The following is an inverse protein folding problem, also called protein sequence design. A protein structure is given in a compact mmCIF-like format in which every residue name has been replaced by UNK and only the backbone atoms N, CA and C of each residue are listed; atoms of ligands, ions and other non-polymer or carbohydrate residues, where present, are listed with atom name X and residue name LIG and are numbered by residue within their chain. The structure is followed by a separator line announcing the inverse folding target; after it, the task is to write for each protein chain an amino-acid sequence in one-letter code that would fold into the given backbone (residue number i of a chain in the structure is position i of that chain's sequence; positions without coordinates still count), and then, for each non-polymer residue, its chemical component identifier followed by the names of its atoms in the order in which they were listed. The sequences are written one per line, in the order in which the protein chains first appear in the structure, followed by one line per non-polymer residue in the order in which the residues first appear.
data_IF_228605652390
#
_entry.id   IF_228605652390
#
_cell.length_a   1.000
_cell.length_b   1.000
_cell.length_c   1.000
_cell.angle_alpha   90.00
_cell.angle_beta   90.00
_cell.angle_gamma   90.00
#
_symmetry.space_group_name_H-M   'P 1'
#
loop_
_entity.id
_entity.type
_entity.pdbx_description
1 polymer ?
#
# COMPACT_ATOMS: atom_id res chain seq x y z
N UNK A 1 -20.57 -27.53 -14.08
CA UNK A 1 -20.30 -26.12 -13.20
C UNK A 1 -19.18 -25.49 -13.12
N UNK A 2 -18.71 -24.70 -13.80
CA UNK A 2 -17.67 -24.28 -13.09
C UNK A 2 -17.83 -23.16 -11.83
N UNK A 3 -18.61 -22.70 -11.62
CA UNK A 3 -19.08 -21.52 -10.62
C UNK A 3 -19.09 -21.73 -9.28
N UNK A 4 -19.28 -23.37 -8.87
CA UNK A 4 -19.14 -24.10 -7.56
C UNK A 4 -17.46 -23.82 -7.42
N UNK A 5 -16.83 -24.28 -8.26
CA UNK A 5 -15.18 -24.57 -8.36
C UNK A 5 -14.59 -23.13 -8.43
N UNK A 6 -14.87 -22.17 -9.13
CA UNK A 6 -14.41 -20.73 -8.64
C UNK A 6 -14.67 -20.42 -7.30
N UNK A 7 -15.94 -20.34 -6.69
CA UNK A 7 -16.42 -20.24 -5.44
C UNK A 7 -15.21 -20.69 -4.43
N UNK A 8 -15.58 -21.99 -4.71
CA UNK A 8 -14.56 -22.83 -3.54
C UNK A 8 -13.43 -22.07 -3.53
N UNK A 9 -12.59 -22.35 -4.42
CA UNK A 9 -11.53 -21.80 -4.75
C UNK A 9 -10.81 -20.40 -4.26
N UNK A 10 -12.06 -19.46 -4.73
CA UNK A 10 -11.84 -18.01 -3.74
C UNK A 10 -12.08 -17.79 -2.69
N UNK A 11 -12.79 -19.00 -2.00
CA UNK A 11 -13.15 -19.19 -0.88
C UNK A 11 -11.76 -19.56 0.08
N UNK A 12 -11.51 -20.24 -0.63
CA UNK A 12 -10.15 -21.22 0.23
C UNK A 12 -9.14 -20.06 0.48
N UNK A 13 -8.64 -19.31 -0.78
CA UNK A 13 -7.42 -18.43 -1.51
C UNK A 13 -7.77 -16.90 -0.35
N UNK A 14 -9.03 -16.92 0.30
CA UNK A 14 -9.29 -15.69 1.44
C UNK A 14 -9.39 -16.22 2.50
N UNK A 15 -9.64 -17.13 2.93
CA UNK A 15 -9.76 -17.85 4.16
C UNK A 15 -7.46 -17.81 4.16
N UNK A 16 -6.95 -18.67 3.30
CA UNK A 16 -5.50 -18.59 3.40
C UNK A 16 -4.89 -17.37 3.58
N UNK A 17 -5.71 -15.86 3.46
CA UNK A 17 -5.18 -14.78 3.38
C UNK A 17 -5.03 -14.54 4.77
N UNK A 18 -6.91 -14.65 5.19
CA UNK A 18 -6.94 -14.08 6.73
C UNK A 18 -6.00 -14.70 7.53
N UNK A 19 -6.27 -16.25 7.70
CA UNK A 19 -4.79 -16.85 8.43
C UNK A 19 -3.06 -16.47 8.45
N UNK A 20 -2.86 -16.35 6.80
CA UNK A 20 -1.74 -15.48 6.81
C UNK A 20 -1.36 -14.64 7.36
N UNK A 21 -2.31 -13.64 7.52
CA UNK A 21 -3.20 -12.21 7.85
C UNK A 21 -2.48 -11.97 9.55
N UNK A 22 -3.10 -13.16 10.17
CA UNK A 22 -3.38 -13.52 11.59
C UNK A 22 -1.98 -14.20 12.25
N UNK A 23 -1.65 -15.35 11.41
CA UNK A 23 -0.41 -15.96 11.69
C UNK A 23 0.60 -15.22 11.61
N UNK A 24 1.12 -13.97 11.14
CA UNK A 24 2.01 -12.71 10.67
C UNK A 24 3.03 -12.53 12.17
N UNK A 25 3.95 -13.46 12.38
CA UNK A 25 5.02 -12.56 13.54
C UNK A 25 6.03 -12.34 12.78
N UNK A 26 6.06 -10.87 13.55
CA UNK A 26 7.60 -10.47 13.60
C UNK A 26 8.47 -10.48 12.41
N UNK A 27 8.20 -10.83 11.44
CA UNK A 27 9.22 -10.05 9.74
C UNK A 27 9.56 -9.09 9.96
N UNK A 28 11.05 -8.53 9.28
CA UNK A 28 11.18 -7.39 8.96
C UNK A 28 10.33 -6.83 8.29
N UNK A 29 9.91 -5.23 8.86
CA UNK A 29 8.97 -4.46 8.38
C UNK A 29 8.80 -4.44 6.89
N UNK A 30 10.34 -4.06 6.07
CA UNK A 30 10.19 -4.01 4.49
C UNK A 30 9.74 -5.76 3.55
N UNK A 31 10.37 -6.25 4.77
CA UNK A 31 10.01 -7.71 3.79
C UNK A 31 8.06 -8.55 4.17
N UNK A 32 7.61 -7.89 4.99
CA UNK A 32 6.35 -7.59 5.69
C UNK A 32 5.17 -6.75 4.21
N UNK A 33 6.00 -5.29 4.11
CA UNK A 33 5.57 -4.59 3.47
C UNK A 33 5.23 -5.40 1.56
N UNK A 34 7.01 -5.83 1.76
CA UNK A 34 7.00 -6.41 -0.17
C UNK A 34 5.95 -7.29 -0.62
N UNK A 35 5.66 -8.32 0.65
CA UNK A 35 4.64 -9.47 0.63
C UNK A 35 3.63 -8.45 0.65
N UNK A 36 3.44 -7.68 1.60
CA UNK A 36 1.51 -7.11 1.43
C UNK A 36 1.28 -6.60 -0.47
N UNK A 37 2.35 -6.22 -0.69
CA UNK A 37 2.31 -5.53 -2.15
C UNK A 37 2.15 -6.88 -3.14
N UNK A 38 2.46 -7.60 -2.95
CA UNK A 38 2.50 -9.29 -4.33
C UNK A 38 0.78 -9.74 -3.96
N UNK A 39 0.44 -9.49 -2.11
CA UNK A 39 -0.80 -9.97 -2.23
C UNK A 39 -1.92 -8.48 -2.72
N UNK A 40 -1.87 -7.65 -2.75
CA UNK A 40 -2.59 -6.75 -3.31
C UNK A 40 -2.58 -7.01 -4.83
N UNK A 41 -1.51 -7.30 -5.61
CA UNK A 41 -1.50 -7.62 -6.91
C UNK A 41 -2.45 -8.75 -6.74
N UNK A 42 -2.18 -9.78 -6.38
CA UNK A 42 -3.24 -10.80 -6.36
C UNK A 42 -4.49 -10.60 -5.91
N UNK A 43 -4.91 -9.95 -5.04
CA UNK A 43 -5.92 -9.46 -4.78
C UNK A 43 -6.96 -8.50 -5.92
N UNK A 44 -5.94 -8.41 -6.91
CA UNK A 44 -6.86 -7.55 -8.36
C UNK A 44 -7.53 -8.83 -8.86
N UNK A 45 -6.10 -9.69 -9.51
CA UNK A 45 -6.61 -10.78 -10.24
C UNK A 45 -8.06 -11.60 -9.54
N UNK A 46 -7.81 -11.90 -7.76
CA UNK A 46 -9.52 -12.33 -7.15
C UNK A 46 -10.12 -11.47 -7.31
N UNK A 47 -9.88 -10.33 -7.38
CA UNK A 47 -11.27 -9.24 -7.83
C UNK A 47 -12.20 -9.36 -9.03
N UNK A 48 -11.28 -9.52 -9.81
CA UNK A 48 -12.18 -9.80 -11.62
C UNK A 48 -12.63 -11.12 -11.37
N UNK A 49 -12.10 -11.91 -10.23
CA UNK A 49 -13.13 -13.61 -10.06
C UNK A 49 -13.84 -13.28 -9.43
N UNK A 50 -14.10 -12.59 -8.14
CA UNK A 50 -15.19 -12.68 -7.55
C UNK A 50 -16.54 -11.23 -7.91
N UNK A 51 -15.89 -10.21 -9.23
CA UNK A 51 -16.47 -9.59 -9.73
C UNK A 51 -17.41 -10.63 -10.89
N UNK A 52 -16.59 -11.75 -11.52
CA UNK A 52 -17.17 -12.38 -12.16
C UNK A 52 -18.55 -12.99 -11.63
N UNK A 53 -18.41 -13.86 -10.25
CA UNK A 53 -18.94 -14.56 -9.30
C UNK A 53 -20.28 -13.96 -8.81
N UNK A 54 -20.40 -12.54 -8.74
CA UNK A 54 -21.53 -11.23 -8.41
C UNK A 54 -22.18 -11.36 -9.77
N UNK A 55 -21.59 -11.18 -10.67
CA UNK A 55 -22.18 -11.14 -12.25
C UNK A 55 -22.89 -12.56 -12.20
N UNK A 56 -22.63 -13.17 -11.96
CA UNK A 56 -23.05 -15.02 -12.10
C UNK A 56 -24.33 -15.21 -11.62
N UNK A 57 -24.02 -14.88 -10.29
CA UNK A 57 -24.93 -15.27 -9.63
C UNK A 57 -26.88 -15.69 -9.74
N UNK A 58 -26.98 -14.42 -10.36
CA UNK A 58 -28.59 -14.32 -10.72
C UNK A 58 -28.57 -15.78 -12.04
N UNK A 59 -27.75 -15.66 -13.07
CA UNK A 59 -27.68 -16.53 -13.73
C UNK A 59 -27.76 -18.07 -13.77
N UNK A 60 -27.02 -18.40 -12.80
CA UNK A 60 -26.82 -19.43 -11.92
C UNK A 60 -28.02 -19.64 -10.99
N UNK A 61 -28.75 -19.41 -10.30
CA UNK A 61 -29.86 -19.02 -9.62
C UNK A 61 -30.89 -19.18 -10.32
N UNK A 62 -31.10 -18.74 -10.89
CA UNK A 62 -32.08 -18.61 -12.24
C UNK A 62 -32.19 -20.55 -13.25
N UNK A 63 -30.74 -21.00 -13.15
CA UNK A 63 -31.31 -22.59 -13.87
C UNK A 63 -32.01 -23.41 -13.23
N UNK A 64 -32.67 -23.24 -13.73
CA UNK A 64 -33.90 -24.62 -13.31
C UNK A 64 -33.36 -26.17 -13.42
N UNK A 65 -32.17 -26.67 -13.47
CA UNK A 65 -31.66 -27.55 -13.27
C UNK A 65 -31.15 -27.48 -11.58
N UNK A 66 -30.76 -26.12 -11.15
CA UNK A 66 -30.43 -26.24 -9.43
C UNK A 66 -31.82 -25.97 -8.49
N UNK A 67 -31.61 -26.83 -7.85
CA UNK A 67 -32.50 -27.16 -6.65
C UNK A 67 -32.97 -25.98 -5.71
N UNK A 68 -34.05 -25.31 -4.91
CA UNK A 68 -34.25 -24.37 -4.94
C UNK A 68 -33.03 -24.57 -3.28
N UNK A 69 -32.28 -25.65 -2.37
CA UNK A 69 -31.73 -25.57 -1.56
C UNK A 69 -30.33 -25.46 -2.01
N UNK A 70 -29.85 -25.76 -2.98
CA UNK A 70 -28.39 -25.58 -3.62
C UNK A 70 -28.43 -24.20 -3.83
N UNK A 71 -29.26 -23.04 -3.76
CA UNK A 71 -29.35 -21.80 -4.74
C UNK A 71 -29.31 -20.98 -3.62
N UNK A 72 -30.04 -21.76 -2.52
CA UNK A 72 -29.89 -20.80 -1.05
C UNK A 72 -28.67 -20.55 -0.84
N UNK A 73 -28.04 -22.01 -0.69
CA UNK A 73 -26.48 -22.63 -0.09
C UNK A 73 -25.53 -21.54 -1.32
N UNK A 74 -25.63 -21.68 -2.35
CA UNK A 74 -24.68 -20.97 -3.11
C UNK A 74 -24.62 -19.24 -3.09
N UNK A 75 -25.51 -18.68 -2.59
CA UNK A 75 -25.97 -17.52 -2.45
C UNK A 75 -25.74 -17.11 -0.73
N UNK A 76 -25.84 -17.87 -0.49
CA UNK A 76 -25.58 -17.51 1.53
C UNK A 76 -23.57 -17.82 1.38
N UNK A 77 -23.36 -18.77 0.63
CA UNK A 77 -22.10 -18.95 0.22
C UNK A 77 -20.97 -17.78 -0.45
N UNK A 78 -22.10 -17.28 -1.10
CA UNK A 78 -21.19 -16.00 -2.30
C UNK A 78 -21.64 -14.52 -1.34
N UNK A 79 -22.42 -14.44 -0.37
CA UNK A 79 -22.43 -13.30 0.37
C UNK A 79 -21.50 -13.44 1.19
N UNK A 80 -21.39 -14.83 2.53
CA UNK A 80 -20.34 -15.01 3.64
C UNK A 80 -18.48 -14.42 2.42
N UNK A 81 -18.85 -15.12 1.16
CA UNK A 81 -17.45 -14.78 0.74
C UNK A 81 -16.84 -13.16 0.29
N UNK A 82 -18.49 -12.50 -0.07
CA UNK A 82 -18.02 -10.98 -0.10
C UNK A 82 -17.78 -10.27 1.27
N UNK A 83 -18.42 -10.69 2.11
CA UNK A 83 -18.12 -9.74 3.85
C UNK A 83 -16.54 -10.34 4.36
N UNK A 84 -16.05 -11.78 3.78
CA UNK A 84 -14.65 -11.89 4.09
C UNK A 84 -14.05 -11.08 3.19
N UNK A 85 -13.92 -11.20 1.71
CA UNK A 85 -13.15 -10.56 0.86
C UNK A 85 -13.10 -9.15 1.60
N UNK A 86 -14.16 -8.16 1.86
CA UNK A 86 -14.40 -6.48 2.27
C UNK A 86 -13.41 -6.68 3.42
N UNK A 87 -13.33 -7.42 4.34
CA UNK A 87 -13.14 -7.66 5.85
C UNK A 87 -11.28 -7.51 5.67
N UNK A 88 -11.06 -8.93 4.14
CA UNK A 88 -9.61 -9.33 4.48
C UNK A 88 -8.71 -7.78 3.17
N UNK A 89 -9.74 -7.34 2.57
CA UNK A 89 -8.97 -6.21 1.41
C UNK A 89 -8.65 -4.67 2.28
N UNK A 90 -9.67 -4.22 3.35
CA UNK A 90 -9.18 -4.00 4.28
C UNK A 90 -8.39 -3.74 5.36
N UNK A 91 -8.54 -5.10 5.45
CA UNK A 91 -7.11 -5.39 6.73
C UNK A 91 -5.88 -4.87 5.88
N UNK A 92 -5.82 -5.81 4.81
CA UNK A 92 -4.20 -5.57 3.86
C UNK A 92 -3.89 -4.11 3.56
N UNK A 93 -4.80 -3.22 3.00
CA UNK A 93 -5.09 -2.22 2.83
C UNK A 93 -4.15 -1.08 4.01
N UNK A 94 -4.88 -1.32 5.44
CA UNK A 94 -4.49 -0.85 6.93
C UNK A 94 -3.27 -1.23 7.00
N UNK A 95 -2.86 -2.98 6.89
CA UNK A 95 -1.75 -3.05 7.50
C UNK A 95 -0.68 -2.38 6.28
N UNK A 96 -0.80 -2.16 5.26
CA UNK A 96 0.07 -1.57 4.00
C UNK A 96 0.25 -0.02 4.48
N UNK A 97 -0.70 0.44 4.86
CA UNK A 97 -0.59 1.87 5.26
C UNK A 97 0.02 1.96 6.84
N UNK A 98 0.02 1.58 7.43
CA UNK A 98 0.65 1.42 8.59
C UNK A 98 2.25 0.61 8.87
N UNK A 99 2.59 0.15 7.59
CA UNK A 99 3.84 0.00 7.26
C UNK A 99 4.47 0.99 6.66
N UNK A 100 4.01 1.95 5.56
CA UNK A 100 4.50 2.46 5.09
C UNK A 100 4.76 3.88 5.57
N UNK A 101 3.79 4.15 7.22
CA UNK A 101 3.92 5.09 7.94
C UNK A 101 5.38 4.63 8.79
N UNK A 102 5.88 3.62 9.00
CA UNK A 102 6.88 3.35 9.61
C UNK A 102 8.04 3.18 9.27
N UNK A 103 8.20 2.89 7.62
CA UNK A 103 9.29 2.83 6.90
C UNK A 103 9.72 4.57 6.28
N UNK A 104 8.37 5.36 6.09
CA UNK A 104 8.69 7.05 5.88
C UNK A 104 9.18 7.64 7.32
N UNK A 105 8.61 7.16 8.43
CA UNK A 105 8.83 8.32 9.51
C UNK A 105 10.37 9.01 9.73
N UNK A 106 10.84 9.79 9.50
CA UNK A 106 11.65 10.58 9.32
C UNK A 106 12.11 10.51 10.93
N UNK A 107 13.02 9.95 11.21
CA UNK A 107 13.32 9.42 12.40
C UNK A 107 13.08 11.18 13.31
N UNK A 108 11.96 11.13 13.95
CA UNK A 108 12.15 12.49 14.61
C UNK A 108 12.96 12.28 15.62
N UNK A 109 14.24 12.94 15.85
CA UNK A 109 15.24 13.30 16.84
C UNK A 109 14.21 13.39 18.02
N UNK A 110 14.69 12.77 18.98
CA UNK A 110 14.14 13.41 20.16
C UNK A 110 14.22 14.73 20.74
N UNK A 111 13.94 15.60 20.48
CA UNK A 111 14.09 16.39 20.74
C UNK A 111 13.90 17.14 22.35
N UNK A 112 14.54 16.49 23.36
CA UNK A 112 14.59 16.42 25.03
C UNK A 112 15.06 17.56 25.14
N UNK A 113 13.61 18.54 25.76
CA UNK A 113 13.67 19.63 26.25
C UNK A 113 14.36 19.47 27.01
N UNK A 114 15.81 20.89 27.03
CA UNK A 114 17.05 20.80 28.49
C UNK A 114 15.90 21.91 29.07
N UNK A 115 15.12 21.37 30.36
CA UNK A 115 14.54 22.24 31.27
C UNK A 115 15.99 23.17 31.60
N UNK A 116 15.82 24.76 31.45
CA UNK A 116 16.34 25.79 31.34
C UNK A 116 17.69 26.16 32.87
N UNK A 117 18.13 26.61 32.18
CA UNK A 117 19.16 27.78 33.04
C UNK A 117 20.58 28.30 31.99
N UNK A 118 20.18 29.83 32.01
CA UNK A 118 21.10 30.56 31.20
C UNK A 118 22.64 31.17 31.87
N UNK A 119 23.41 30.49 31.40
CA UNK A 119 24.95 31.03 31.26
C UNK A 119 25.48 31.10 30.50
N UNK A 120 26.21 32.51 30.55
CA UNK A 120 26.74 32.90 29.12
C UNK A 120 28.36 32.71 29.36
N UNK A 121 29.06 31.53 28.94
CA UNK A 121 30.25 31.07 28.45
C UNK A 121 30.64 31.44 27.50
N UNK A 122 31.55 32.69 27.20
CA UNK A 122 32.25 33.14 26.27
C UNK A 122 32.96 32.07 26.06
N UNK A 123 32.55 31.12 24.62
CA UNK A 123 34.21 30.32 24.00
C UNK A 123 33.73 31.01 22.51
N UNK A 124 34.87 31.60 22.84
CA UNK A 124 35.55 32.59 21.25
C UNK A 124 36.00 31.42 19.88
N UNK A 125 35.23 32.29 19.04
CA UNK A 125 35.41 31.20 17.70
C UNK A 125 36.43 31.60 17.13
N UNK A 126 37.49 30.60 16.95
CA UNK A 126 38.50 31.01 16.53
C UNK A 126 38.39 29.92 15.44
N UNK A 127 38.37 31.03 14.07
CA UNK A 127 38.56 30.37 12.69
C UNK A 127 40.29 29.73 12.47
N UNK A 128 40.59 28.92 11.96
CA UNK A 128 41.06 28.57 11.39
C UNK A 128 41.21 28.40 9.53
N UNK A 129 41.73 29.90 9.42
CA UNK A 129 41.82 30.00 8.15
C UNK A 129 43.13 28.67 7.58
N UNK A 130 42.96 28.02 6.66
CA UNK A 130 44.00 27.43 6.25
C UNK A 130 44.20 27.73 4.39
N UNK A 131 44.68 28.31 4.50
CA UNK A 131 45.30 29.34 2.86
C UNK A 131 46.36 28.78 2.46
N UNK A 132 46.15 27.69 1.54
CA UNK A 132 47.91 27.39 0.97
C UNK A 132 47.01 27.04 -0.65
N UNK A 133 47.84 28.53 -1.56
CA UNK A 133 47.58 28.67 -2.48
C UNK A 133 47.90 27.74 -4.13
N UNK A 134 47.01 27.85 -5.29
CA UNK A 134 47.68 27.37 -6.01
C UNK A 134 47.03 26.92 -7.41
N UNK A 135 46.74 27.14 -8.45
CA UNK A 135 46.07 26.69 -9.59
C UNK A 135 45.12 25.76 -9.91
N UNK A 136 43.71 25.96 -11.04
CA UNK A 136 43.54 27.19 -11.48
C UNK A 136 42.29 26.51 -12.47
N UNK A 137 41.25 27.13 -12.15
CA UNK A 137 40.35 27.13 -13.42
C UNK A 137 39.17 25.72 -14.15
N UNK A 138 37.76 25.88 -14.56
CA UNK A 138 37.01 26.83 -13.64
C UNK A 138 35.94 25.93 -14.52
N UNK A 139 34.85 26.26 -13.98
CA UNK A 139 33.27 25.80 -14.67
C UNK A 139 32.87 24.24 -14.68
N UNK A 140 32.71 23.48 -13.67
CA UNK A 140 31.87 22.20 -13.38
C UNK A 140 30.53 22.82 -13.43
N UNK A 141 30.37 23.76 -14.48
CA UNK A 141 28.87 24.12 -14.45
C UNK A 141 28.11 23.10 -13.72
N UNK A 142 27.75 23.53 -12.17
CA UNK A 142 26.38 23.48 -11.62
C UNK A 142 25.27 24.43 -12.15
N UNK A 143 24.50 23.38 -12.97
CA UNK A 143 23.80 23.36 -13.39
C UNK A 143 22.63 24.01 -11.85
N UNK A 144 21.94 24.50 -11.93
CA UNK A 144 21.10 24.69 -11.49
C UNK A 144 19.77 23.56 -11.23
N UNK A 145 18.78 23.57 -10.27
CA UNK A 145 18.00 22.41 -9.99
C UNK A 145 16.81 23.20 -11.11
N UNK A 146 16.77 23.53 -12.12
CA UNK A 146 16.01 23.82 -12.58
C UNK A 146 15.21 22.99 -13.56
N UNK A 147 14.65 21.67 -12.89
CA UNK A 147 13.51 20.89 -13.74
C UNK A 147 12.55 20.30 -12.47
N UNK A 148 11.77 21.49 -11.87
CA UNK A 148 10.80 21.34 -11.04
C UNK A 148 9.42 21.21 -11.31
N UNK A 149 9.43 21.86 -12.97
CA UNK A 149 8.46 22.23 -13.74
C UNK A 149 7.73 20.88 -14.51
N UNK A 150 8.77 19.81 -14.66
CA UNK A 150 8.75 18.19 -15.28
C UNK A 150 7.68 17.36 -14.43
N UNK A 151 7.90 17.51 -13.12
CA UNK A 151 7.25 16.60 -12.47
C UNK A 151 6.20 17.45 -12.26
N UNK A 152 5.86 18.69 -11.94
CA UNK A 152 4.83 19.08 -11.83
C UNK A 152 3.54 18.88 -13.14
N UNK A 153 4.00 18.65 -14.05
CA UNK A 153 2.63 18.12 -15.06
C UNK A 153 2.34 17.27 -15.14
N UNK A 154 3.05 15.94 -13.89
CA UNK A 154 2.52 14.83 -14.69
C UNK A 154 1.56 14.77 -13.60
N UNK A 155 1.62 15.21 -12.36
CA UNK A 155 0.84 15.13 -11.64
C UNK A 155 -0.69 15.67 -11.40
N UNK A 156 -0.69 16.90 -12.89
CA UNK A 156 -1.49 17.18 -13.22
C UNK A 156 -2.42 16.05 -14.47
N UNK A 157 -1.90 15.19 -15.29
CA UNK A 157 -2.19 14.19 -16.02
C UNK A 157 -2.97 13.22 -15.39
N UNK A 158 -2.55 12.76 -13.66
CA UNK A 158 -3.14 11.85 -13.03
C UNK A 158 -4.43 12.40 -12.18
N UNK A 159 -4.17 13.81 -11.99
CA UNK A 159 -5.68 14.25 -11.48
C UNK A 159 -6.45 13.85 -12.62
N UNK A 160 -6.59 14.38 -14.04
CA UNK A 160 -7.38 14.15 -15.19
C UNK A 160 -8.12 12.64 -15.16
N UNK A 161 -6.78 11.98 -15.16
CA UNK A 161 -7.46 10.68 -15.47
C UNK A 161 -8.23 9.89 -14.70
N UNK A 162 -9.10 10.57 -12.76
CA UNK A 162 -9.42 10.15 -11.93
C UNK A 162 -10.76 11.15 -12.36
N UNK A 163 -10.92 12.44 -13.10
CA UNK A 163 -12.01 12.60 -13.57
C UNK A 163 -12.82 12.72 -14.58
N UNK A 164 -11.77 11.04 -15.42
CA UNK A 164 -13.07 10.74 -16.52
C UNK A 164 -13.02 9.35 -16.30
N UNK A 165 -13.33 9.11 -14.93
CA UNK A 165 -13.80 7.58 -14.59
C UNK A 165 -14.76 7.82 -13.42
N UNK A 166 -15.36 8.94 -13.45
CA UNK A 166 -16.76 9.51 -12.20
C UNK A 166 -17.67 9.18 -13.54
#
# INVERSE_FOLDING_TARGET
MDYGKKLDELSCWVENVENALEMRPTVSHEENLRELKGLIEEMEVQGEKLKYLNRNEPEVLSDKSVDFQERERISDRLKTLNTKWKKVFKEVADRVSELEAHVHQPCLVTQTKPFGYPAPQKMVLVSSTSEIPGQTQQALEISAPADLDKTTTELADWLLLIDQML
#
